data_IF_095223842961
#
_entry.id   IF_095223842961
#
_cell.length_a   1.000
_cell.length_b   1.000
_cell.length_c   1.000
_cell.angle_alpha   90.00
_cell.angle_beta   90.00
_cell.angle_gamma   90.00
#
_symmetry.space_group_name_H-M   'P 1'
#
loop_
_entity.id
_entity.type
_entity.pdbx_description
1 polymer ?
#
# COMPACT_ATOMS: atom_id res chain seq x y z
N UNK A 1 -7.35 13.69 -24.49
CA UNK A 1 -8.49 12.93 -23.27
C UNK A 1 -9.52 13.06 -22.98
N UNK A 2 -9.00 14.74 -22.38
CA UNK A 2 -9.55 15.70 -21.39
C UNK A 2 -9.88 16.57 -21.39
N UNK A 3 -9.26 17.39 -22.49
CA UNK A 3 -9.42 18.69 -22.70
C UNK A 3 -10.89 19.73 -23.11
N UNK A 4 -10.96 20.64 -22.10
CA UNK A 4 -12.55 21.53 -21.63
C UNK A 4 -13.30 20.71 -20.97
N UNK A 5 -13.10 19.66 -20.12
CA UNK A 5 -13.81 18.86 -19.34
C UNK A 5 -13.70 19.19 -18.14
N UNK A 6 -14.99 19.58 -17.36
CA UNK A 6 -14.88 20.22 -15.80
C UNK A 6 -14.95 18.83 -14.86
N UNK A 7 -14.36 18.67 -13.87
CA UNK A 7 -15.02 17.83 -12.72
C UNK A 7 -15.30 18.24 -11.46
N UNK A 8 -16.11 18.01 -11.05
CA UNK A 8 -17.03 17.86 -9.93
C UNK A 8 -15.84 17.70 -8.28
N UNK A 9 -15.32 16.83 -8.29
CA UNK A 9 -14.14 15.87 -7.39
C UNK A 9 -13.62 15.03 -7.95
N UNK A 10 -12.55 14.93 -6.81
CA UNK A 10 -11.42 14.00 -6.80
C UNK A 10 -11.33 12.66 -5.98
N UNK A 11 -11.23 11.33 -5.94
CA UNK A 11 -11.34 11.02 -4.58
C UNK A 11 -9.62 10.11 -5.18
N UNK A 12 -8.41 10.38 -4.32
CA UNK A 12 -7.25 9.87 -4.22
C UNK A 12 -7.28 8.56 -2.76
N UNK A 13 -6.59 7.90 -3.61
CA UNK A 13 -6.12 6.91 -2.25
C UNK A 13 -5.12 7.58 -1.42
N UNK A 14 -4.59 7.00 -0.30
CA UNK A 14 -3.63 7.70 0.72
C UNK A 14 -1.89 7.48 0.08
N UNK A 15 -2.29 6.14 0.64
CA UNK A 15 -0.83 5.05 0.82
C UNK A 15 -0.40 5.31 -0.45
N UNK A 16 1.05 5.58 -0.95
CA UNK A 16 1.18 5.49 -2.51
C UNK A 16 1.15 5.94 -3.23
N UNK A 17 -0.13 6.69 -2.94
CA UNK A 17 -0.62 8.08 -4.10
C UNK A 17 -0.51 9.74 -3.95
N UNK A 18 -1.04 9.74 -2.07
CA UNK A 18 -1.01 11.13 -1.39
C UNK A 18 0.54 10.88 -0.99
N UNK A 19 0.73 9.97 -0.14
CA UNK A 19 2.26 9.83 0.77
C UNK A 19 3.09 8.94 0.30
N UNK A 20 4.46 8.54 0.80
CA UNK A 20 5.12 7.35 0.37
C UNK A 20 5.05 6.79 1.96
N UNK A 21 4.37 5.87 1.83
CA UNK A 21 4.07 5.33 3.75
C UNK A 21 4.80 3.84 3.71
N UNK A 22 5.59 3.67 2.63
CA UNK A 22 5.79 1.88 2.51
C UNK A 22 7.34 1.57 3.39
N UNK A 23 7.47 2.26 3.88
CA UNK A 23 8.74 2.49 5.00
C UNK A 23 8.06 2.18 6.58
N UNK A 24 6.74 2.99 6.77
CA UNK A 24 6.41 3.07 8.09
C UNK A 24 5.28 1.55 7.89
N UNK A 25 4.74 1.16 6.87
CA UNK A 25 4.11 0.25 6.55
C UNK A 25 5.30 -0.97 6.97
N UNK A 26 6.16 -1.15 6.53
CA UNK A 26 7.22 -2.62 6.18
C UNK A 26 7.95 -2.40 8.08
N UNK A 27 7.73 -1.03 9.05
CA UNK A 27 8.42 -0.77 10.33
C UNK A 27 7.55 -1.86 10.63
N UNK A 28 6.00 -1.44 10.91
CA UNK A 28 5.05 -1.87 11.52
C UNK A 28 4.65 -3.28 11.13
N UNK A 29 4.35 -3.95 10.22
CA UNK A 29 4.52 -5.03 9.98
C UNK A 29 5.66 -6.24 10.24
N UNK A 30 6.79 -5.68 10.51
CA UNK A 30 8.06 -6.31 10.70
C UNK A 30 7.86 -6.59 11.95
N UNK A 31 7.79 -5.62 12.95
CA UNK A 31 7.37 -5.70 14.41
C UNK A 31 6.77 -6.94 14.74
N UNK A 32 5.44 -6.58 13.78
CA UNK A 32 4.07 -7.54 14.32
C UNK A 32 4.18 -9.33 13.69
N UNK A 33 4.95 -9.24 12.77
CA UNK A 33 5.79 -10.69 12.63
C UNK A 33 6.74 -11.40 12.92
N UNK A 34 7.61 -10.75 13.67
CA UNK A 34 8.85 -10.83 14.73
C UNK A 34 7.76 -11.36 16.09
N UNK A 35 6.63 -10.64 16.22
CA UNK A 35 5.93 -10.74 17.70
C UNK A 35 5.05 -12.21 17.16
N UNK A 36 4.80 -12.60 15.95
CA UNK A 36 4.09 -13.81 16.06
C UNK A 36 4.70 -15.01 15.36
N UNK A 37 6.29 -15.06 15.04
CA UNK A 37 6.98 -15.68 14.84
C UNK A 37 7.27 -16.41 13.14
N UNK A 38 6.59 -14.94 12.69
CA UNK A 38 6.90 -16.05 11.09
C UNK A 38 8.04 -15.09 11.03
N UNK A 39 8.32 -15.79 9.88
CA UNK A 39 9.74 -15.17 9.10
C UNK A 39 9.27 -14.06 8.38
N UNK A 40 10.25 -12.57 8.34
CA UNK A 40 9.69 -11.52 8.10
C UNK A 40 10.49 -11.67 6.50
N UNK A 41 11.52 -12.48 6.23
CA UNK A 41 11.56 -12.24 4.49
C UNK A 41 10.29 -12.78 3.62
N UNK A 42 9.62 -13.69 4.44
CA UNK A 42 8.42 -14.37 3.08
C UNK A 42 7.98 -13.72 3.43
N UNK A 43 7.09 -13.15 4.96
CA UNK A 43 5.92 -12.81 5.10
C UNK A 43 6.07 -11.26 4.22
N UNK A 44 6.93 -10.08 4.80
CA UNK A 44 7.17 -8.58 4.10
C UNK A 44 6.49 -8.74 2.90
N UNK A 45 6.85 -9.46 1.83
CA UNK A 45 6.61 -9.41 0.58
C UNK A 45 5.06 -9.09 -0.25
N UNK A 46 4.63 -9.88 0.84
CA UNK A 46 2.83 -9.98 1.30
C UNK A 46 1.80 -8.74 1.60
N UNK A 47 2.67 -8.02 2.22
CA UNK A 47 1.31 -6.78 3.05
C UNK A 47 1.16 -5.63 1.87
N UNK A 48 1.93 -5.52 1.19
CA UNK A 48 1.47 -4.51 -0.01
C UNK A 48 0.43 -4.99 -0.68
N UNK A 49 -0.26 -3.82 -1.06
CA UNK A 49 -1.84 -4.31 -2.20
C UNK A 49 -1.07 -4.71 -3.62
N UNK A 50 -1.76 -5.76 -4.21
CA UNK A 50 -1.90 -6.10 -5.13
C UNK A 50 -2.71 -5.71 -5.77
N UNK A 51 -2.32 -5.57 -7.24
CA UNK A 51 -3.68 -5.54 -8.16
C UNK A 51 -4.87 -6.56 -8.28
N UNK A 52 -5.86 -5.78 -8.09
CA UNK A 52 -7.41 -6.48 -8.55
C UNK A 52 -7.37 -7.66 -9.10
N UNK A 53 -6.74 -7.83 -10.49
CA UNK A 53 -6.02 -9.01 -11.44
C UNK A 53 -5.34 -10.48 -10.73
N UNK A 54 -4.89 -9.80 -9.24
CA UNK A 54 -3.38 -10.89 -8.89
C UNK A 54 -4.20 -11.16 -7.66
N UNK A 55 -5.34 -10.85 -7.30
CA UNK A 55 -6.39 -11.58 -6.22
C UNK A 55 -6.73 -12.91 -6.97
#
# INVERSE_FOLDING_TARGET
MFAGRKFAAFLFDMDGTVINSIAAAERVWTDWAQRQGLDVATFLPTIHGKRAVET
#
